data_IF_381712393913
#
_entry.id   IF_381712393913
#
_cell.length_a   1.000
_cell.length_b   1.000
_cell.length_c   1.000
_cell.angle_alpha   90.00
_cell.angle_beta   90.00
_cell.angle_gamma   90.00
#
_symmetry.space_group_name_H-M   'P 1'
#
loop_
_entity.id
_entity.type
_entity.pdbx_description
1 polymer ?
#
# COMPACT_ATOMS: atom_id res chain seq x y z
N UNK A 1 -10.34 11.49 -4.05
CA UNK A 1 -10.63 10.50 -2.98
C UNK A 1 -10.23 9.38 -2.75
N UNK A 2 -9.55 8.71 -2.03
CA UNK A 2 -9.43 6.84 -1.46
C UNK A 2 -10.43 6.47 -0.86
N UNK A 3 -10.51 5.29 -1.52
CA UNK A 3 -11.74 4.72 -0.59
C UNK A 3 -11.59 3.85 0.47
N UNK A 4 -10.21 4.05 0.63
CA UNK A 4 -9.68 3.26 1.98
C UNK A 4 -9.78 4.59 3.21
N UNK A 5 -9.68 5.85 2.86
CA UNK A 5 -9.93 6.81 3.77
C UNK A 5 -11.34 6.72 4.69
N UNK A 6 -12.05 5.31 4.31
CA UNK A 6 -13.65 5.78 5.08
C UNK A 6 -13.01 3.98 6.54
N UNK A 7 -11.71 3.30 6.19
CA UNK A 7 -11.32 2.75 7.09
C UNK A 7 -9.79 3.03 7.73
N UNK A 8 -9.47 4.54 7.99
CA UNK A 8 -8.54 5.10 8.18
C UNK A 8 -7.01 4.68 7.44
N UNK A 9 -7.44 4.35 6.20
CA UNK A 9 -6.27 4.02 5.42
C UNK A 9 -5.79 2.90 4.86
N UNK A 10 -6.77 1.61 5.66
CA UNK A 10 -6.45 0.39 5.97
C UNK A 10 -6.68 -0.68 4.63
N UNK A 11 -6.21 -0.94 4.48
CA UNK A 11 -6.61 -1.91 2.78
C UNK A 11 -6.73 -3.58 3.43
N UNK A 12 -6.44 -3.76 4.37
CA UNK A 12 -6.88 -4.81 4.65
C UNK A 12 -5.24 -6.00 4.38
N UNK A 13 -5.79 -7.16 4.30
CA UNK A 13 -4.99 -8.60 3.93
C UNK A 13 -5.05 -8.81 2.32
N UNK A 14 -4.06 -8.39 1.27
CA UNK A 14 -4.24 -9.18 -0.03
C UNK A 14 -3.00 -9.60 -0.64
N UNK A 15 -3.11 -10.54 -1.23
CA UNK A 15 -1.80 -11.27 -2.19
C UNK A 15 -1.03 -10.82 -3.06
N UNK A 16 0.21 -11.09 -3.10
CA UNK A 16 0.38 -10.58 -4.82
C UNK A 16 -0.05 -10.89 -5.88
N UNK A 17 0.15 -9.49 -6.56
CA UNK A 17 -1.28 -9.58 -8.18
C UNK A 17 -2.24 -8.68 -7.79
N UNK A 18 -2.99 -8.67 -6.45
CA UNK A 18 -4.84 -8.19 -5.91
C UNK A 18 -4.50 -6.96 -5.86
N UNK A 19 -3.66 -6.07 -6.34
CA UNK A 19 -3.08 -4.65 -6.15
C UNK A 19 -2.42 -4.08 -7.28
N UNK A 20 -2.65 -2.75 -7.56
CA UNK A 20 -2.07 -2.52 -9.03
C UNK A 20 -0.81 -2.26 -8.70
N UNK A 21 0.33 -2.45 -10.14
CA UNK A 21 1.33 -3.20 -9.85
C UNK A 21 2.67 -2.06 -9.94
N UNK A 22 2.21 -1.27 -9.01
CA UNK A 22 2.90 -0.18 -8.68
C UNK A 22 2.80 -0.31 -7.11
N UNK A 23 2.08 -1.02 -6.47
CA UNK A 23 0.99 -0.93 -5.24
C UNK A 23 2.16 -2.29 -4.77
N UNK A 24 1.96 -3.09 -5.47
CA UNK A 24 2.31 -4.52 -5.23
C UNK A 24 3.88 -4.70 -4.97
N UNK A 25 4.40 -4.03 -6.34
CA UNK A 25 5.92 -3.83 -6.18
C UNK A 25 6.58 -3.52 -4.64
N UNK A 26 5.76 -2.62 -4.81
CA UNK A 26 6.45 -1.21 -3.07
C UNK A 26 5.59 -2.10 -1.64
N UNK A 27 4.84 -2.80 -1.93
CA UNK A 27 4.26 -3.97 -0.83
C UNK A 27 5.64 -4.93 -0.59
N UNK A 28 5.96 -5.17 -1.04
CA UNK A 28 6.56 -6.62 -1.54
C UNK A 28 8.17 -6.63 -1.36
N UNK A 29 8.64 -5.22 -1.60
CA UNK A 29 10.28 -4.83 -1.59
C UNK A 29 10.42 -4.22 -0.71
N UNK A 30 9.43 -3.25 0.29
CA UNK A 30 9.90 -2.72 1.26
C UNK A 30 9.67 -3.37 2.86
N UNK A 31 10.93 -2.91 3.70
CA UNK A 31 10.65 -3.45 5.41
C UNK A 31 9.38 -3.43 5.84
N UNK A 32 8.95 -4.34 6.58
CA UNK A 32 7.83 -4.75 7.63
C UNK A 32 7.85 -3.47 8.61
N UNK A 33 6.84 -2.65 9.06
CA UNK A 33 6.69 -1.90 9.67
C UNK A 33 7.13 -0.32 9.86
N UNK A 34 7.84 -0.40 8.98
CA UNK A 34 8.48 0.96 7.61
C UNK A 34 7.65 1.73 6.85
N UNK A 35 6.93 3.12 7.32
CA UNK A 35 6.35 3.94 6.28
C UNK A 35 7.01 3.68 5.18
N UNK A 36 7.07 3.78 3.39
CA UNK A 36 7.24 4.11 2.66
C UNK A 36 6.54 4.54 1.57
N UNK A 37 7.42 6.00 1.06
CA UNK A 37 6.50 7.00 0.08
C UNK A 37 7.04 8.44 0.06
N UNK A 38 6.51 8.96 -0.85
CA UNK A 38 5.32 9.12 -1.79
C UNK A 38 5.14 8.03 -2.75
N UNK A 39 4.28 7.15 -2.60
CA UNK A 39 4.00 6.37 -3.95
C UNK A 39 3.24 7.53 -4.88
N UNK A 40 3.40 7.49 -6.03
CA UNK A 40 2.87 8.31 -7.45
C UNK A 40 1.44 7.14 -7.75
N UNK A 41 0.58 7.21 -7.77
CA UNK A 41 -0.53 6.36 -8.85
C UNK A 41 -1.37 7.38 -9.37
N UNK A 42 -2.18 6.95 -10.26
CA UNK A 42 -3.37 7.89 -11.19
C UNK A 42 -4.71 8.29 -9.72
N UNK A 43 -4.33 7.82 -9.02
CA UNK A 43 -5.26 8.29 -7.45
C UNK A 43 -4.63 9.39 -6.59
N UNK A 44 -3.01 9.82 -7.27
CA UNK A 44 -2.55 10.99 -6.27
C UNK A 44 -1.38 10.54 -5.67
N UNK A 45 -0.90 11.20 -4.51
CA UNK A 45 0.30 10.40 -4.07
C UNK A 45 0.15 9.51 -2.52
N UNK A 46 0.30 8.48 -2.24
CA UNK A 46 -0.04 7.30 -0.84
C UNK A 46 1.81 7.10 -0.19
N UNK A 47 1.09 7.21 1.07
CA UNK A 47 2.30 6.65 1.82
C UNK A 47 1.72 5.19 2.17
N UNK A 48 2.26 4.43 2.31
CA UNK A 48 2.38 2.96 2.61
C UNK A 48 3.00 2.16 3.48
N UNK A 49 2.62 1.86 4.48
CA UNK A 49 2.88 1.02 5.59
C UNK A 49 2.70 -0.59 5.72
N UNK A 50 3.61 -1.16 5.79
CA UNK A 50 3.56 -2.38 5.64
C UNK A 50 3.05 -3.08 7.07
N UNK A 51 2.25 -3.91 7.65
CA UNK A 51 1.77 -4.13 8.95
C UNK A 51 2.47 -5.46 9.15
N UNK A 52 2.22 -6.53 8.52
CA UNK A 52 3.07 -7.48 8.35
C UNK A 52 3.03 -7.98 7.00
N UNK A 53 3.46 -9.45 7.17
CA UNK A 53 4.26 -10.03 5.58
C UNK A 53 4.68 -11.65 6.05
N UNK A 54 4.06 -12.58 5.44
CA UNK A 54 3.80 -14.12 5.84
C UNK A 54 4.08 -14.90 4.22
#
# INVERSE_FOLDING_TARGET
ICPSGKRGGDLGEFRQGQMVPAFDKVVFSCPVLEPTGPLHTQFGYHIIKVLYRN
#
